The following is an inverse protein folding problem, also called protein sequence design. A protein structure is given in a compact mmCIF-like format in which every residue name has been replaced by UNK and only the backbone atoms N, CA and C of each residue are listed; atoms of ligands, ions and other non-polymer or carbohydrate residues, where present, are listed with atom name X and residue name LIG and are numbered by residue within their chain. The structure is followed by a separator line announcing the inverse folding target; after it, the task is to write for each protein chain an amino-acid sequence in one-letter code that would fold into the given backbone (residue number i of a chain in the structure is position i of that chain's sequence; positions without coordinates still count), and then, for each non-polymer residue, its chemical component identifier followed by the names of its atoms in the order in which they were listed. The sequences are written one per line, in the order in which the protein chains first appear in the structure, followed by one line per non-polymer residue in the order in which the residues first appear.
data_IF_811874112543
#
_entry.id   IF_811874112543
#
_cell.length_a   1.000
_cell.length_b   1.000
_cell.length_c   1.000
_cell.angle_alpha   90.00
_cell.angle_beta   90.00
_cell.angle_gamma   90.00
#
_symmetry.space_group_name_H-M   'P 1'
#
loop_
_entity.id
_entity.type
_entity.pdbx_description
1 polymer ?
#
# COMPACT_ATOMS: atom_id res chain seq x y z
N UNK A 1 22.51 -14.44 11.08
CA UNK A 1 22.73 -13.68 9.84
C UNK A 1 21.02 -13.37 9.49
N UNK A 2 20.35 -12.13 9.28
CA UNK A 2 19.54 -11.93 8.69
C UNK A 2 19.39 -12.33 7.20
N UNK A 3 18.05 -13.11 6.69
CA UNK A 3 17.88 -13.67 5.76
C UNK A 3 17.92 -12.44 4.11
N UNK A 4 18.95 -13.19 3.63
CA UNK A 4 18.86 -12.52 2.03
C UNK A 4 17.48 -11.96 1.64
N UNK A 5 17.84 -10.38 1.58
CA UNK A 5 16.27 -9.85 0.55
C UNK A 5 16.73 -10.05 -0.45
N UNK A 6 15.84 -10.78 -1.44
CA UNK A 6 15.77 -10.81 -2.80
C UNK A 6 14.90 -9.85 -3.27
N UNK A 7 15.80 -8.61 -3.77
CA UNK A 7 15.29 -7.52 -4.06
C UNK A 7 13.73 -7.49 -5.23
N UNK A 8 14.00 -8.38 -6.61
CA UNK A 8 12.94 -8.05 -7.24
C UNK A 8 11.60 -8.70 -6.51
N UNK A 9 11.63 -9.64 -5.22
CA UNK A 9 10.39 -9.94 -4.75
C UNK A 9 9.80 -8.75 -3.66
N UNK A 10 10.69 -8.44 -3.01
CA UNK A 10 10.27 -7.38 -2.06
C UNK A 10 9.68 -5.81 -3.14
N UNK A 11 10.71 -5.61 -4.13
CA UNK A 11 9.52 -4.71 -5.28
C UNK A 11 8.35 -5.24 -5.36
N UNK A 12 8.47 -6.35 -6.14
CA UNK A 12 6.72 -6.49 -6.20
C UNK A 12 6.16 -6.68 -5.06
N UNK A 13 6.29 -6.84 -3.80
CA UNK A 13 5.28 -6.52 -2.63
C UNK A 13 5.43 -5.02 -2.35
N UNK A 14 6.14 -3.85 -2.97
CA UNK A 14 5.47 -2.60 -2.83
C UNK A 14 4.69 -2.62 -4.39
N UNK A 15 5.04 -2.79 -5.57
CA UNK A 15 4.30 -1.99 -6.56
C UNK A 15 2.99 -3.05 -6.07
N UNK A 16 2.63 -4.20 -5.83
CA UNK A 16 1.21 -5.20 -5.34
C UNK A 16 0.65 -4.02 -4.24
N UNK A 17 1.36 -3.70 -3.13
CA UNK A 17 0.68 -3.07 -1.79
C UNK A 17 0.39 -1.80 -2.87
N UNK A 18 0.89 -0.95 -3.65
CA UNK A 18 0.74 0.46 -4.00
C UNK A 18 -0.70 -0.06 -5.04
N UNK A 19 -0.63 -0.85 -6.01
CA UNK A 19 -1.87 -1.46 -7.17
C UNK A 19 -3.24 -1.44 -5.92
N UNK A 20 -2.83 -2.55 -5.12
CA UNK A 20 -4.13 -2.84 -4.50
C UNK A 20 -4.56 -1.86 -3.60
N UNK A 21 -4.46 -0.96 -2.94
CA UNK A 21 -4.63 0.54 -2.30
C UNK A 21 -5.28 1.62 -3.57
N UNK A 22 -4.53 1.44 -4.70
CA UNK A 22 -5.57 2.18 -6.04
C UNK A 22 -6.94 1.56 -6.15
N UNK A 23 -7.03 0.47 -6.26
CA UNK A 23 -7.77 -0.25 -6.02
C UNK A 23 -9.04 -0.55 -5.14
N UNK A 24 -8.51 -0.35 -3.82
CA UNK A 24 -9.02 0.12 -2.49
C UNK A 24 -9.88 1.39 -2.44
N UNK A 25 -8.97 2.03 -2.45
CA UNK A 25 -9.48 3.44 -2.64
C UNK A 25 -10.63 4.08 -3.74
N UNK A 26 -10.32 3.39 -4.98
CA UNK A 26 -11.11 3.73 -6.02
C UNK A 26 -12.53 3.01 -5.79
N UNK A 27 -12.90 1.88 -5.51
CA UNK A 27 -14.07 1.09 -5.03
C UNK A 27 -14.45 2.02 -4.06
N UNK A 28 -14.11 2.48 -2.98
CA UNK A 28 -14.42 2.96 -1.96
C UNK A 28 -15.28 4.49 -2.39
N UNK A 29 -14.89 4.48 -3.05
CA UNK A 29 -15.06 6.26 -3.86
C UNK A 29 -16.16 6.07 -5.24
N UNK A 30 -15.70 5.20 -5.42
CA UNK A 30 -17.22 4.80 -6.82
C UNK A 30 -17.55 2.80 -6.58
N UNK A 31 -18.68 2.82 -5.58
CA UNK A 31 -18.53 1.35 -4.97
C UNK A 31 -19.71 1.19 -6.09
N UNK A 32 -20.72 1.96 -6.49
CA UNK A 32 -21.36 0.94 -7.94
C UNK A 32 -20.73 0.94 -9.37
N UNK A 33 -19.52 1.37 -9.22
CA UNK A 33 -18.96 1.38 -10.60
C UNK A 33 -18.19 -0.76 -10.78
N UNK A 34 -17.97 -0.95 -10.12
CA UNK A 34 -18.07 -2.25 -9.75
C UNK A 34 -18.81 -3.47 -8.98
N UNK A 35 -20.00 -3.85 -9.40
CA UNK A 35 -20.97 -4.42 -9.04
C UNK A 35 -20.57 -5.94 -8.33
N UNK A 36 -19.50 -6.64 -9.15
CA UNK A 36 -19.15 -7.55 -8.55
C UNK A 36 -17.87 -7.46 -7.40
N UNK A 37 -17.64 -6.22 -7.03
CA UNK A 37 -16.99 -6.10 -5.53
C UNK A 37 -17.64 -6.40 -4.38
N UNK A 38 -18.02 -7.61 -4.11
CA UNK A 38 -18.65 -7.86 -2.96
C UNK A 38 -18.11 -7.60 -1.50
N UNK A 39 -18.50 -7.56 -0.41
CA UNK A 39 -17.73 -7.97 0.46
C UNK A 39 -16.74 -8.62 1.22
N UNK A 40 -16.48 -9.81 0.60
CA UNK A 40 -15.97 -10.94 0.31
C UNK A 40 -14.52 -10.27 -0.06
N UNK A 41 -15.02 -10.03 -1.38
CA UNK A 41 -13.83 -9.84 -2.64
C UNK A 41 -12.73 -8.24 -1.74
N UNK A 42 -13.85 -7.54 -1.23
CA UNK A 42 -13.56 -6.40 -0.89
C UNK A 42 -12.47 -7.00 0.50
N UNK A 43 -12.88 -7.85 1.30
CA UNK A 43 -11.94 -8.31 2.28
C UNK A 43 -11.23 -9.10 1.81
N UNK A 44 -10.72 -9.97 0.64
CA UNK A 44 -9.90 -10.52 0.10
C UNK A 44 -8.80 -10.07 -0.47
N UNK A 45 -9.17 -8.53 -0.82
CA UNK A 45 -8.67 -7.36 -1.51
C UNK A 45 -7.54 -6.81 -0.12
N UNK A 46 -8.06 -6.44 0.91
CA UNK A 46 -7.26 -5.59 1.92
C UNK A 46 -6.52 -6.68 2.66
N UNK A 47 -7.53 -8.20 2.91
CA UNK A 47 -6.01 -9.04 3.26
C UNK A 47 -4.69 -9.21 2.21
N UNK A 48 -5.05 -9.02 1.25
CA UNK A 48 -3.77 -9.11 0.28
C UNK A 48 -2.72 -7.71 0.34
N UNK A 49 -3.83 -6.38 0.46
CA UNK A 49 -2.76 -5.61 0.33
C UNK A 49 -2.25 -5.30 1.80
N UNK A 50 -2.30 -5.94 2.80
CA UNK A 50 -1.90 -6.46 4.32
C UNK A 50 -0.88 -7.13 4.29
N UNK A 51 -0.98 -8.79 3.54
CA UNK A 51 -0.14 -8.94 3.51
C UNK A 51 1.61 -8.49 2.58
N UNK A 52 1.10 -7.65 1.46
CA UNK A 52 2.20 -7.06 0.84
C UNK A 52 2.77 -5.83 1.64
N UNK A 53 2.12 -5.44 2.57
CA UNK A 53 3.00 -4.46 3.88
C UNK A 53 3.45 -5.02 4.52
N UNK A 54 3.17 -6.52 5.12
CA UNK A 54 3.89 -7.07 5.40
C UNK A 54 5.59 -7.50 5.43
N UNK A 55 5.00 -8.38 4.18
CA UNK A 55 6.76 -8.30 3.57
C UNK A 55 7.31 -7.80 3.66
N UNK A 56 7.18 -6.16 3.26
CA UNK A 56 8.10 -4.98 3.21
C UNK A 56 8.35 -4.95 4.16
N UNK A 57 7.63 -4.60 5.54
CA UNK A 57 8.12 -4.59 6.94
C UNK A 57 8.97 -5.68 7.35
N UNK A 58 8.71 -6.86 6.80
CA UNK A 58 9.49 -8.12 6.92
C UNK A 58 11.25 -7.70 6.47
N UNK A 59 11.08 -7.42 5.06
CA UNK A 59 12.16 -6.74 4.77
C UNK A 59 12.94 -5.63 5.22
N UNK A 60 12.23 -4.91 6.49
CA UNK A 60 12.84 -3.90 7.23
C UNK A 60 13.31 -3.04 6.05
N UNK A 61 14.93 -1.91 6.50
CA UNK A 61 14.94 -1.16 5.88
C UNK A 61 15.51 -1.12 4.49
N UNK A 62 15.96 -2.66 4.17
CA UNK A 62 15.67 -2.75 2.70
C UNK A 62 14.08 -2.55 2.02
N UNK A 63 13.16 -3.35 2.42
CA UNK A 63 11.84 -2.80 2.21
C UNK A 63 11.72 -1.84 2.24
N UNK A 64 12.06 -0.41 3.20
CA UNK A 64 11.79 0.76 3.38
C UNK A 64 12.27 2.03 2.22
N UNK A 65 13.70 1.12 1.98
CA UNK A 65 14.16 1.98 0.60
C UNK A 65 13.42 1.35 -0.68
N UNK A 66 13.50 0.49 -1.07
CA UNK A 66 12.53 -0.14 -1.73
C UNK A 66 11.54 0.31 -2.48
N UNK A 67 10.73 0.67 -1.36
CA UNK A 67 9.15 1.79 -1.59
C UNK A 67 9.72 2.98 -2.10
N UNK A 68 10.46 3.83 -1.38
CA UNK A 68 11.32 4.72 -1.69
C UNK A 68 11.46 4.99 -3.18
N UNK A 69 12.34 4.11 -3.70
CA UNK A 69 12.99 3.88 -5.28
C UNK A 69 12.08 3.81 -5.78
N UNK A 70 10.41 2.88 -5.71
CA UNK A 70 9.28 2.91 -6.32
C UNK A 70 8.42 4.38 -6.26
N UNK A 71 8.70 5.21 -5.50
CA UNK A 71 7.95 6.43 -5.61
C UNK A 71 8.52 7.48 -5.97
N UNK A 72 9.94 7.34 -6.19
CA UNK A 72 10.68 8.12 -7.02
C UNK A 72 10.44 8.20 -8.46
N UNK A 73 10.35 6.74 -8.91
CA UNK A 73 10.71 6.26 -10.08
C UNK A 73 8.73 6.63 -10.46
N UNK A 74 7.79 6.44 -9.76
CA UNK A 74 6.09 6.71 -10.11
C UNK A 74 5.77 7.40 -9.03
N UNK A 75 5.86 8.76 -8.93
CA UNK A 75 5.46 9.71 -8.10
C UNK A 75 3.98 9.44 -7.66
N UNK A 76 3.23 8.25 -7.56
CA UNK A 76 1.88 8.24 -7.71
C UNK A 76 1.13 8.11 -6.25
N UNK A 77 -0.48 8.16 -6.17
CA UNK A 77 -1.28 8.16 -4.72
C UNK A 77 -0.39 6.55 -3.96
N UNK A 78 -0.58 5.75 -4.93
CA UNK A 78 -0.47 4.53 -4.45
C UNK A 78 0.66 4.12 -3.96
N UNK A 79 2.16 4.82 -4.11
CA UNK A 79 3.55 4.29 -4.46
C UNK A 79 4.04 5.47 -3.06
N UNK A 80 3.37 6.57 -2.96
CA UNK A 80 3.05 7.48 -1.78
C UNK A 80 2.59 6.82 -0.14
N UNK A 81 1.54 6.19 -0.61
CA UNK A 81 0.64 5.36 0.68
C UNK A 81 1.31 4.27 0.98
N UNK A 82 2.08 3.33 0.28
CA UNK A 82 3.09 2.50 1.14
C UNK A 82 4.45 2.85 1.56
N UNK A 83 5.14 4.31 1.03
CA UNK A 83 6.05 4.83 2.04
C UNK A 83 5.70 5.15 2.92
N UNK A 84 4.19 5.91 3.14
CA UNK A 84 3.79 5.85 4.52
C UNK A 84 3.21 5.26 5.23
N UNK A 85 2.64 4.01 5.32
CA UNK A 85 2.38 3.45 5.37
C UNK A 85 3.86 2.47 6.04
N UNK A 86 5.04 2.44 6.00
CA UNK A 86 6.65 1.62 6.38
C UNK A 86 6.66 2.98 6.84
N UNK A 87 6.26 4.17 6.61
CA UNK A 87 6.96 5.33 8.23
C UNK A 87 6.34 5.82 9.21
N UNK A 88 5.32 4.61 9.83
CA UNK A 88 4.91 4.75 11.23
C UNK A 88 5.27 3.45 11.64
N UNK A 89 5.49 3.87 13.00
CA UNK A 89 5.62 2.57 13.51
C UNK A 89 4.92 1.37 13.83
N UNK A 90 3.51 1.77 14.51
CA UNK A 90 2.40 1.09 14.46
C UNK A 90 1.20 1.40 13.60
N UNK A 91 1.28 1.50 12.36
CA UNK A 91 0.75 1.82 11.53
C UNK A 91 -0.73 1.25 11.54
N UNK A 92 -2.14 1.41 11.87
CA UNK A 92 -3.40 1.01 11.65
C UNK A 92 -3.46 0.17 10.39
N UNK A 93 -4.81 -1.13 10.83
CA UNK A 93 -4.83 -2.11 9.80
C UNK A 93 -5.42 -0.75 8.44
N UNK A 94 -5.53 -1.83 7.17
CA UNK A 94 -6.17 -0.80 6.46
C UNK A 94 -7.82 -0.27 6.35
N UNK A 95 -8.45 -1.78 7.15
CA UNK A 95 -10.01 -1.14 7.94
C UNK A 95 -9.85 -0.20 8.82
N UNK A 96 -8.51 -0.10 9.36
CA UNK A 96 -9.04 1.16 10.36
C UNK A 96 -8.12 2.42 10.20
N UNK A 97 -7.78 2.92 8.94
CA UNK A 97 -7.48 3.89 8.44
C UNK A 97 -8.84 5.15 8.31
N UNK A 98 -8.00 6.46 9.10
CA UNK A 98 -9.15 7.16 8.85
C UNK A 98 -8.64 7.48 7.25
N UNK A 99 -9.58 7.04 6.33
CA UNK A 99 -9.56 7.59 4.78
C UNK A 99 -9.75 9.19 4.54
N UNK A 100 -10.09 9.97 4.77
CA UNK A 100 -10.09 11.30 5.00
C UNK A 100 -9.03 12.05 5.06
N UNK A 101 -8.65 11.84 6.16
CA UNK A 101 -7.15 12.40 6.39
C UNK A 101 -5.74 11.54 5.61
N UNK A 102 -6.12 10.33 5.23
CA UNK A 102 -5.44 9.38 4.70
C UNK A 102 -5.04 10.50 3.26
N UNK A 103 -6.11 10.76 2.37
CA UNK A 103 -6.28 11.30 1.22
C UNK A 103 -5.99 12.48 1.10
N UNK A 104 -6.46 13.21 2.29
CA UNK A 104 -6.04 14.57 2.42
C UNK A 104 -4.17 14.80 2.71
N UNK A 105 -4.14 14.08 3.05
CA UNK A 105 -2.13 13.92 3.35
C UNK A 105 -1.17 13.31 2.00
N UNK A 106 -2.34 12.05 1.07
CA UNK A 106 -1.93 12.09 -0.34
C UNK A 106 -1.92 12.78 -1.49
N UNK A 107 -3.10 13.66 -1.14
CA UNK A 107 -2.95 15.02 -1.65
C UNK A 107 -2.04 15.94 -1.89
N UNK A 108 -1.86 16.28 -0.41
CA UNK A 108 -0.91 17.30 0.18
C UNK A 108 0.75 17.27 -0.11
N UNK A 109 0.94 16.29 -0.22
CA UNK A 109 2.62 15.72 -1.09
C UNK A 109 2.54 15.58 -2.53
N UNK A 110 1.31 14.89 -3.22
CA UNK A 110 1.84 14.88 -4.66
C UNK A 110 1.26 16.31 -5.09
N UNK A 111 2.47 16.60 -5.91
CA UNK A 111 2.43 18.31 -6.48
C UNK A 111 2.45 17.98 -8.08
#
# INVERSE_FOLDING_TARGET
MPAPVIHEIVRQHAEMAAFLWTVYDHHLLHPDANPDMDVERLARLVERLEAHLDGLRIAGDQGRKIAMERYAEFPEAGELFVVRMLSVKEAPRIVDLDLEKTRAYLASELR
#
